data_IF_832549957069
#
_entry.id   IF_832549957069
#
_cell.length_a   1.000
_cell.length_b   1.000
_cell.length_c   1.000
_cell.angle_alpha   90.00
_cell.angle_beta   90.00
_cell.angle_gamma   90.00
#
_symmetry.space_group_name_H-M   'P 1'
#
loop_
_entity.id
_entity.type
_entity.pdbx_description
1 polymer ?
#
# COMPACT_ATOMS: atom_id res chain seq x y z
N UNK A 1 27.86 -20.10 -27.48
CA UNK A 1 26.27 -19.81 -27.48
C UNK A 1 26.12 -18.38 -27.24
N UNK A 2 25.54 -17.62 -27.99
CA UNK A 2 25.69 -15.86 -26.95
C UNK A 2 24.25 -15.96 -25.94
N UNK A 3 25.21 -15.77 -24.59
CA UNK A 3 23.93 -15.61 -23.65
C UNK A 3 23.34 -14.55 -23.89
N UNK A 4 21.98 -14.63 -23.28
CA UNK A 4 20.82 -13.15 -23.37
C UNK A 4 20.75 -12.96 -21.82
N UNK A 5 19.94 -11.83 -22.01
CA UNK A 5 19.42 -11.19 -20.38
C UNK A 5 18.64 -10.61 -20.61
N UNK A 6 17.66 -10.34 -19.74
CA UNK A 6 16.50 -9.51 -19.32
C UNK A 6 16.88 -7.77 -19.04
N UNK A 7 16.14 -7.40 -19.68
CA UNK A 7 16.61 -5.85 -19.21
C UNK A 7 15.51 -5.14 -18.97
N UNK A 8 15.35 -4.06 -17.46
CA UNK A 8 14.24 -3.31 -17.41
C UNK A 8 14.68 -1.90 -18.03
N UNK A 9 14.27 -1.28 -19.26
CA UNK A 9 14.52 -0.10 -19.98
C UNK A 9 13.02 0.88 -18.89
N UNK A 10 13.96 2.11 -18.74
CA UNK A 10 12.90 3.13 -18.67
C UNK A 10 12.54 3.75 -20.04
N UNK A 11 10.92 4.15 -20.21
CA UNK A 11 10.71 4.61 -21.49
C UNK A 11 10.99 6.04 -21.17
N UNK A 12 11.25 6.64 -20.15
CA UNK A 12 10.99 8.25 -20.20
C UNK A 12 13.01 8.51 -20.30
N UNK A 13 13.85 7.72 -19.96
CA UNK A 13 15.16 8.27 -19.79
C UNK A 13 16.15 7.60 -20.97
N UNK A 14 15.72 6.31 -21.42
CA UNK A 14 16.11 5.61 -21.87
C UNK A 14 17.02 4.70 -21.41
N UNK A 15 17.56 4.73 -20.23
CA UNK A 15 18.53 4.01 -19.16
C UNK A 15 17.67 2.72 -19.09
N UNK A 16 18.47 1.68 -18.06
CA UNK A 16 17.88 0.63 -17.54
C UNK A 16 18.15 0.78 -16.04
N UNK A 17 17.33 0.02 -15.30
CA UNK A 17 17.53 0.09 -13.69
C UNK A 17 17.41 -1.40 -13.66
N UNK A 18 17.53 -2.38 -14.11
CA UNK A 18 18.25 -3.39 -13.68
C UNK A 18 17.91 -4.66 -14.86
N UNK A 19 18.89 -5.63 -14.77
CA UNK A 19 18.99 -6.52 -15.99
C UNK A 19 19.33 -8.28 -15.03
N UNK A 20 18.79 -9.04 -15.55
CA UNK A 20 19.28 -10.53 -15.18
C UNK A 20 19.04 -11.83 -16.26
N UNK A 21 19.69 -12.84 -15.68
CA UNK A 21 20.09 -13.54 -16.73
C UNK A 21 18.48 -13.69 -17.83
N UNK A 22 18.22 -14.00 -19.03
CA UNK A 22 16.99 -14.44 -19.93
C UNK A 22 16.61 -15.64 -19.38
N UNK A 23 17.48 -16.76 -18.78
CA UNK A 23 17.05 -18.28 -18.30
C UNK A 23 17.62 -18.54 -17.22
N UNK A 24 16.81 -19.10 -16.10
CA UNK A 24 17.54 -19.96 -14.72
C UNK A 24 18.28 -20.71 -15.10
N UNK A 25 18.97 -21.16 -15.63
CA UNK A 25 20.12 -22.02 -16.02
C UNK A 25 21.47 -21.45 -16.03
N UNK A 26 21.21 -20.22 -17.18
CA UNK A 26 22.71 -19.63 -17.12
C UNK A 26 22.99 -18.49 -16.03
N UNK A 27 22.21 -18.60 -15.04
CA UNK A 27 22.93 -18.23 -13.60
C UNK A 27 24.43 -18.44 -13.31
N UNK A 28 24.46 -19.28 -13.62
CA UNK A 28 26.24 -19.96 -13.52
C UNK A 28 27.02 -20.29 -14.23
N UNK A 29 26.52 -19.53 -15.58
CA UNK A 29 27.69 -19.19 -16.79
C UNK A 29 28.76 -17.91 -16.45
N UNK A 30 30.12 -18.58 -16.89
CA UNK A 30 31.43 -17.60 -16.42
C UNK A 30 31.00 -16.01 -17.15
N UNK A 31 30.16 -15.76 -18.19
CA UNK A 31 30.22 -14.19 -18.48
C UNK A 31 29.23 -13.63 -17.76
N UNK A 32 28.02 -14.56 -17.64
CA UNK A 32 27.33 -13.97 -16.39
C UNK A 32 27.56 -13.25 -14.88
N UNK A 33 28.69 -14.41 -14.26
CA UNK A 33 29.12 -14.31 -12.93
C UNK A 33 29.94 -13.27 -13.19
N UNK A 34 31.24 -12.88 -14.24
CA UNK A 34 31.96 -11.88 -14.63
C UNK A 34 30.92 -10.40 -14.62
N UNK A 35 29.61 -10.35 -15.25
CA UNK A 35 29.04 -9.33 -15.44
C UNK A 35 28.55 -9.15 -14.18
N UNK A 36 27.82 -9.90 -13.42
CA UNK A 36 27.68 -9.58 -11.56
C UNK A 36 28.25 -9.17 -10.59
N UNK A 37 30.05 -9.89 -11.22
CA UNK A 37 30.97 -8.99 -10.15
C UNK A 37 31.09 -7.83 -10.58
N UNK A 38 31.54 -7.41 -12.17
CA UNK A 38 31.63 -5.82 -12.34
C UNK A 38 30.20 -4.60 -11.88
N UNK A 39 29.38 -4.99 -11.91
CA UNK A 39 27.66 -4.26 -11.85
C UNK A 39 27.54 -4.39 -10.15
N UNK A 40 26.56 -5.87 -9.98
CA UNK A 40 26.44 -6.13 -8.90
C UNK A 40 24.67 -5.64 -8.68
N UNK A 41 24.37 -6.09 -7.44
CA UNK A 41 22.92 -5.26 -7.58
C UNK A 41 23.21 -3.81 -7.07
N UNK A 42 21.79 -2.90 -7.59
CA UNK A 42 20.89 -3.08 -8.16
C UNK A 42 20.90 -3.64 -9.60
N UNK A 43 22.00 -3.12 -10.24
CA UNK A 43 21.94 -2.99 -11.69
C UNK A 43 21.75 -4.12 -12.29
N UNK A 44 23.01 -5.32 -11.49
CA UNK A 44 22.49 -7.13 -12.59
C UNK A 44 22.18 -7.64 -11.23
N UNK A 45 21.24 -8.47 -11.20
CA UNK A 45 20.71 -9.56 -10.02
C UNK A 45 20.62 -10.95 -10.97
N UNK A 46 21.35 -11.80 -9.74
CA UNK A 46 21.39 -13.48 -10.34
C UNK A 46 19.11 -13.76 -10.03
N UNK A 47 19.09 -13.27 -8.91
CA UNK A 47 17.67 -13.58 -8.65
C UNK A 47 16.57 -13.12 -8.99
N UNK A 48 15.96 -14.07 -10.21
CA UNK A 48 14.71 -13.53 -11.28
C UNK A 48 13.36 -13.48 -10.07
N UNK A 49 13.61 -13.51 -8.95
CA UNK A 49 12.67 -13.23 -7.91
C UNK A 49 12.47 -11.48 -8.01
N UNK A 50 13.86 -11.22 -7.41
CA UNK A 50 14.15 -9.74 -7.49
C UNK A 50 13.71 -8.82 -8.55
N UNK A 51 14.59 -9.30 -9.67
CA UNK A 51 14.12 -8.74 -11.08
C UNK A 51 12.28 -8.53 -11.26
N UNK A 52 11.25 -9.62 -10.98
CA UNK A 52 10.25 -9.30 -11.43
C UNK A 52 9.84 -8.64 -10.49
N UNK A 53 10.47 -7.72 -9.46
CA UNK A 53 9.46 -7.12 -9.11
C UNK A 53 9.53 -5.57 -10.05
N UNK A 54 10.66 -5.57 -11.07
CA UNK A 54 10.33 -4.19 -11.94
C UNK A 54 9.43 -4.03 -12.85
N UNK A 55 8.53 -5.48 -12.97
CA UNK A 55 7.42 -5.27 -13.95
C UNK A 55 6.38 -4.67 -13.45
N UNK A 56 6.37 -4.52 -12.28
CA UNK A 56 4.95 -3.53 -11.58
C UNK A 56 5.51 -2.13 -11.71
N UNK A 57 6.41 -1.80 -11.78
CA UNK A 57 6.62 -0.36 -12.18
C UNK A 57 6.86 0.76 -13.18
N UNK A 58 6.30 1.53 -13.11
CA UNK A 58 5.50 2.70 -14.09
C UNK A 58 6.45 3.35 -15.02
N UNK A 59 6.37 3.28 -16.31
CA UNK A 59 7.09 3.78 -17.16
C UNK A 59 8.43 2.53 -17.75
N UNK A 60 8.43 0.99 -17.27
CA UNK A 60 9.19 0.34 -17.14
C UNK A 60 9.02 -0.60 -18.35
N UNK A 61 9.84 -1.02 -19.60
CA UNK A 61 9.75 -2.01 -20.64
C UNK A 61 10.92 -3.08 -20.28
N UNK A 62 10.67 -4.17 -20.44
CA UNK A 62 11.31 -4.93 -20.35
C UNK A 62 11.87 -6.01 -21.74
N UNK A 63 13.10 -5.93 -22.19
CA UNK A 63 13.25 -6.55 -23.16
C UNK A 63 14.26 -7.41 -22.89
N UNK A 64 14.80 -8.13 -23.76
CA UNK A 64 15.32 -9.74 -23.95
C UNK A 64 16.28 -8.76 -24.77
N UNK A 65 17.59 -8.73 -24.61
CA UNK A 65 18.96 -8.60 -25.56
C UNK A 65 20.02 -9.36 -25.50
N UNK A 66 21.12 -9.69 -26.30
CA UNK A 66 22.40 -10.50 -25.65
C UNK A 66 23.13 -9.78 -24.92
N UNK A 67 23.44 -10.48 -23.97
CA UNK A 67 24.56 -9.58 -23.03
C UNK A 67 25.46 -8.58 -23.47
N UNK A 68 26.68 -9.70 -24.54
CA UNK A 68 27.28 -8.60 -25.42
C UNK A 68 26.82 -7.27 -25.77
N UNK A 69 25.87 -7.04 -26.48
CA UNK A 69 25.04 -5.89 -26.56
C UNK A 69 24.57 -4.91 -25.69
N UNK A 70 24.42 -5.83 -24.54
CA UNK A 70 23.88 -4.92 -23.18
C UNK A 70 25.16 -4.03 -22.58
N UNK A 71 26.16 -4.73 -22.49
CA UNK A 71 27.50 -4.22 -21.90
C UNK A 71 28.06 -3.33 -22.87
N UNK A 72 27.80 -2.93 -23.92
CA UNK A 72 28.15 -1.93 -24.97
C UNK A 72 27.03 -0.73 -24.21
N UNK A 73 26.46 -0.57 -23.45
CA UNK A 73 25.32 0.69 -23.10
C UNK A 73 24.85 0.34 -21.52
N UNK A 74 25.96 -0.58 -21.30
CA UNK A 74 25.81 -0.90 -19.38
C UNK A 74 26.18 0.12 -18.18
N UNK A 75 26.68 1.24 -18.93
CA UNK A 75 26.42 2.55 -18.25
C UNK A 75 25.33 3.19 -18.14
N UNK A 76 24.54 3.29 -19.57
CA UNK A 76 23.42 4.07 -19.50
C UNK A 76 22.12 3.80 -18.29
N UNK A 77 22.42 4.19 -16.74
CA UNK A 77 21.42 3.74 -15.66
C UNK A 77 20.18 4.99 -16.06
N UNK A 78 19.27 4.10 -15.32
CA UNK A 78 18.13 5.31 -15.03
C UNK A 78 18.27 5.56 -13.78
N UNK A 79 18.14 7.00 -13.22
CA UNK A 79 18.15 7.53 -12.23
C UNK A 79 16.74 8.24 -12.12
N UNK A 80 15.54 7.93 -12.54
CA UNK A 80 14.38 8.41 -12.89
C UNK A 80 13.75 8.21 -11.12
N UNK A 81 13.08 8.75 -10.23
CA UNK A 81 12.22 8.44 -9.28
C UNK A 81 11.16 7.61 -9.67
N UNK A 82 11.04 6.33 -9.24
CA UNK A 82 10.51 5.38 -9.79
C UNK A 82 8.93 5.03 -8.79
N UNK A 83 7.61 4.99 -9.38
CA UNK A 83 6.96 4.89 -8.56
C UNK A 83 5.98 3.49 -8.32
N UNK A 84 5.78 2.45 -7.55
CA UNK A 84 5.35 1.52 -8.06
C UNK A 84 3.95 1.54 -9.10
N UNK A 85 3.71 1.22 -10.15
CA UNK A 85 2.18 0.82 -10.77
C UNK A 85 1.40 0.25 -9.63
N UNK A 86 0.30 1.02 -9.04
CA UNK A 86 -0.76 0.30 -8.43
C UNK A 86 -2.30 0.06 -9.08
N UNK A 87 -2.11 -1.13 -9.52
CA UNK A 87 -3.40 -1.24 -9.96
C UNK A 87 -4.51 -0.71 -9.07
N UNK A 88 -5.03 0.14 -9.43
CA UNK A 88 -6.39 0.36 -8.82
C UNK A 88 -7.29 -0.43 -8.99
N UNK A 89 -7.53 -1.64 -8.03
CA UNK A 89 -8.84 -2.15 -7.84
C UNK A 89 -10.16 -1.32 -7.47
N UNK A 90 -10.56 -1.10 -9.22
CA UNK A 90 -11.75 -0.67 -9.11
C UNK A 90 -12.58 -1.98 -8.40
N UNK A 91 -13.29 -1.16 -7.24
CA UNK A 91 -14.50 -1.90 -6.45
C UNK A 91 -15.64 -1.56 -7.12
N UNK A 92 -16.34 -2.45 -7.50
CA UNK A 92 -17.81 -2.02 -8.35
C UNK A 92 -18.36 -2.13 -7.07
N UNK A 93 -18.66 -0.94 -6.45
CA UNK A 93 -19.65 -1.44 -4.91
C UNK A 93 -21.14 -0.55 -5.71
N UNK A 94 -21.95 -2.13 -5.46
CA UNK A 94 -23.10 -2.32 -6.11
C UNK A 94 -24.09 -1.06 -4.90
N UNK A 95 -24.68 -0.28 -5.47
CA UNK A 95 -24.93 0.77 -4.04
C UNK A 95 -26.40 -0.22 -4.00
N UNK A 96 -26.24 -1.08 -3.19
CA UNK A 96 -27.90 -1.77 -2.59
C UNK A 96 -28.33 -0.63 -1.49
N UNK A 97 -29.03 0.03 -2.35
CA UNK A 97 -30.47 1.02 -1.60
C UNK A 97 -30.58 -0.19 -0.72
N UNK A 98 -30.20 -0.15 0.52
CA UNK A 98 -30.96 -0.74 1.97
C UNK A 98 -31.98 0.94 2.12
N UNK A 99 -33.06 0.50 2.26
CA UNK A 99 -34.10 0.93 2.66
C UNK A 99 -34.01 1.11 4.70
N UNK A 100 -33.53 2.00 4.51
CA UNK A 100 -33.38 2.31 6.30
C UNK A 100 -34.87 1.89 6.77
N UNK A 101 -34.63 1.01 8.18
CA UNK A 101 -36.10 1.04 8.35
C UNK A 101 -35.86 2.19 9.43
N UNK A 102 -36.49 3.46 9.16
CA UNK A 102 -36.88 4.75 10.07
C UNK A 102 -36.61 4.28 11.55
N UNK A 103 -37.88 3.28 12.50
CA UNK A 103 -38.13 2.86 13.34
C UNK A 103 -37.17 2.31 14.32
N UNK A 104 -36.37 1.74 13.49
CA UNK A 104 -35.01 1.29 14.11
C UNK A 104 -34.05 1.94 14.42
N UNK A 105 -33.65 2.57 13.54
CA UNK A 105 -32.77 4.04 13.66
C UNK A 105 -33.20 4.98 15.04
N UNK A 106 -34.60 5.30 14.90
CA UNK A 106 -35.02 6.41 15.77
C UNK A 106 -34.84 5.23 17.59
N UNK A 107 -35.20 4.22 17.29
CA UNK A 107 -35.40 3.29 19.00
C UNK A 107 -33.58 3.05 19.14
N UNK A 108 -32.53 3.20 18.58
CA UNK A 108 -31.46 2.78 18.42
C UNK A 108 -30.84 4.13 19.26
N UNK A 109 -31.23 5.06 18.54
CA UNK A 109 -30.97 6.84 18.84
C UNK A 109 -31.41 6.87 20.56
N UNK A 110 -32.71 6.71 20.84
CA UNK A 110 -33.14 6.72 22.13
C UNK A 110 -32.45 5.52 23.33
N UNK A 111 -32.20 4.73 22.78
CA UNK A 111 -31.31 3.78 23.78
C UNK A 111 -30.04 3.89 24.23
N UNK A 112 -29.49 4.49 23.13
CA UNK A 112 -27.87 5.39 22.89
C UNK A 112 -27.71 6.88 23.98
N UNK A 113 -29.14 7.49 23.70
CA UNK A 113 -29.09 8.48 24.78
C UNK A 113 -29.34 8.55 25.95
N UNK A 114 -30.19 7.10 26.73
CA UNK A 114 -30.58 6.83 27.82
C UNK A 114 -29.29 6.27 28.63
N UNK A 115 -28.13 5.32 27.66
CA UNK A 115 -27.22 4.66 28.53
C UNK A 115 -26.03 5.85 28.61
N UNK A 116 -26.09 6.79 27.55
CA UNK A 116 -24.85 7.92 27.94
C UNK A 116 -25.43 8.70 29.38
N UNK A 117 -26.43 9.08 29.44
CA UNK A 117 -27.41 10.07 30.51
C UNK A 117 -26.70 8.93 31.86
N UNK A 118 -27.08 7.61 31.55
CA UNK A 118 -27.22 6.86 33.00
C UNK A 118 -25.55 7.26 33.26
N UNK A 119 -24.47 6.64 32.34
CA UNK A 119 -22.95 6.76 32.27
C UNK A 119 -22.50 7.93 32.91
N UNK A 120 -22.98 8.85 32.83
CA UNK A 120 -22.79 10.38 33.35
C UNK A 120 -23.31 10.55 35.02
N UNK A 121 -24.65 9.85 35.52
CA UNK A 121 -24.98 10.27 36.73
C UNK A 121 -24.05 8.70 37.35
N UNK A 122 -24.02 7.98 36.55
CA UNK A 122 -23.33 7.09 37.81
C UNK A 122 -22.00 7.32 38.08
N UNK A 123 -20.74 7.82 36.53
CA UNK A 123 -19.62 8.86 36.90
C UNK A 123 -19.68 9.84 37.74
N UNK A 124 -20.24 10.53 37.78
CA UNK A 124 -20.85 11.89 38.70
C UNK A 124 -20.98 11.43 40.22
N UNK A 125 -21.65 10.42 40.25
CA UNK A 125 -22.10 10.05 41.77
C UNK A 125 -20.85 8.65 42.39
N UNK A 126 -19.86 8.29 41.38
CA UNK A 126 -18.57 8.23 41.90
C UNK A 126 -17.25 8.54 42.31
N UNK A 127 -17.06 9.79 42.20
CA UNK A 127 -16.63 10.59 43.25
C UNK A 127 -17.29 11.35 44.15
N UNK A 128 -16.66 10.87 45.14
CA UNK A 128 -17.89 11.11 46.70
C UNK A 128 -17.14 12.69 46.80
N UNK A 129 -17.66 13.46 46.98
CA UNK A 129 -18.16 14.64 48.08
C UNK A 129 -19.36 15.01 48.71
N UNK A 130 -19.90 14.21 49.75
CA UNK A 130 -20.89 14.81 50.62
C UNK A 130 -22.04 15.47 50.14
N UNK A 131 -22.99 15.42 49.56
CA UNK A 131 -24.51 16.40 49.39
C UNK A 131 -24.81 16.63 51.00
N UNK A 132 -24.28 17.60 51.45
CA UNK A 132 -24.90 18.38 52.76
C UNK A 132 -26.20 19.11 51.86
N UNK A 133 -27.47 19.41 52.53
CA UNK A 133 -28.57 19.34 51.50
C UNK A 133 -28.66 20.62 51.43
N UNK A 134 -29.50 21.45 50.54
CA UNK A 134 -30.30 22.38 50.20
C UNK A 134 -31.41 21.67 49.80
N UNK A 135 -32.66 22.45 50.69
CA UNK A 135 -34.12 22.73 50.83
C UNK A 135 -34.62 22.41 49.49
N UNK A 136 -35.84 21.82 49.19
CA UNK A 136 -37.04 22.38 48.29
C UNK A 136 -37.11 23.31 48.76
N UNK A 137 -37.03 23.88 46.97
CA UNK A 137 -38.43 24.88 46.63
C UNK A 137 -38.71 24.87 45.39
N UNK A 138 -39.53 24.08 44.79
CA UNK A 138 -40.39 24.55 43.72
C UNK A 138 -41.68 24.63 43.56
N UNK A 139 -41.82 26.43 44.00
CA UNK A 139 -42.79 26.43 43.89
C UNK A 139 -43.86 26.25 42.66
N UNK A 140 -45.29 25.80 42.83
CA UNK A 140 -46.37 25.39 41.72
C UNK A 140 -46.23 26.33 40.98
N UNK A 141 -46.20 26.83 39.78
CA UNK A 141 -46.10 27.39 38.81
C UNK A 141 -47.42 26.35 37.43
N UNK A 142 -48.93 26.83 38.02
CA UNK A 142 -50.14 26.39 36.96
C UNK A 142 -49.52 27.43 35.35
N UNK A 143 -49.73 26.42 34.40
CA UNK A 143 -50.93 26.45 33.30
C UNK A 143 -51.39 25.50 32.65
#
# INVERSE_FOLDING_TARGET
MSVKVKVAYCTQCNGYYSSTPAEIGHSNHPDIIDHFFYHGEPWFTLDHQTFSKYKSYENIEIRVVKLADHVKNDHVYCRCSKKKSVQRIAYQQESKEMKINIESVEKYQIDTDIYFRDLYYTSKNFHGKTYHGIKGNETRMSI
#
